data_IF_021007079043
#
_entry.id   IF_021007079043
#
_cell.length_a   1.000
_cell.length_b   1.000
_cell.length_c   1.000
_cell.angle_alpha   90.00
_cell.angle_beta   90.00
_cell.angle_gamma   90.00
#
_symmetry.space_group_name_H-M   'P 1'
#
loop_
_entity.id
_entity.type
_entity.pdbx_description
1 polymer ?
#
# COMPACT_ATOMS: atom_id res chain seq x y z
N UNK A 1 5.63 12.96 9.32
CA UNK A 1 4.20 13.64 8.68
C UNK A 1 4.76 12.36 7.92
N UNK A 2 3.96 11.29 7.57
CA UNK A 2 3.75 10.13 7.34
C UNK A 2 2.55 10.48 5.90
N UNK A 3 3.20 9.77 4.37
CA UNK A 3 2.40 10.14 3.22
C UNK A 3 1.26 8.76 3.44
N UNK A 4 -0.22 9.36 3.25
CA UNK A 4 -1.16 7.86 3.28
C UNK A 4 -1.16 7.86 2.24
N UNK A 5 -1.33 6.40 1.49
CA UNK A 5 -1.58 5.82 0.52
C UNK A 5 -2.64 5.56 0.42
N UNK A 6 -3.78 4.88 -0.52
CA UNK A 6 -4.50 4.15 -0.68
C UNK A 6 -4.27 3.25 -2.07
N UNK A 7 -4.69 1.69 -2.05
CA UNK A 7 -4.15 1.03 -3.05
C UNK A 7 -5.37 0.80 -3.99
N UNK A 8 -5.37 0.61 -5.04
CA UNK A 8 -6.51 0.52 -5.82
C UNK A 8 -6.01 -0.30 -7.01
N UNK A 9 -6.25 -1.84 -6.65
CA UNK A 9 -5.97 -3.12 -7.76
C UNK A 9 -4.73 -3.89 -6.45
N UNK A 10 -5.30 -4.92 -5.67
CA UNK A 10 -4.32 -5.82 -4.78
C UNK A 10 -3.76 -6.93 -5.81
N UNK A 11 -3.58 -7.47 -7.12
CA UNK A 11 -3.12 -8.54 -7.46
C UNK A 11 -2.23 -8.12 -7.50
N UNK A 12 -0.40 -8.70 -8.44
CA UNK A 12 0.65 -9.29 -8.10
C UNK A 12 1.67 -8.09 -8.02
N UNK A 13 0.96 -6.65 -8.83
CA UNK A 13 1.82 -5.36 -8.25
C UNK A 13 1.76 -4.51 -6.96
N UNK A 14 0.23 -4.50 -6.37
CA UNK A 14 -0.55 -4.10 -5.02
C UNK A 14 0.20 -4.67 -3.89
N UNK A 15 0.54 -6.13 -3.99
CA UNK A 15 0.94 -6.82 -3.09
C UNK A 15 1.94 -6.35 -3.19
N UNK A 16 3.23 -6.81 -4.20
CA UNK A 16 4.87 -5.55 -3.80
C UNK A 16 4.68 -4.94 -3.58
N UNK A 17 4.08 -3.69 -3.61
CA UNK A 17 3.70 -2.25 -3.49
C UNK A 17 3.77 -2.17 -2.16
N UNK A 18 2.81 -3.10 -1.57
CA UNK A 18 2.07 -2.80 -0.27
C UNK A 18 3.38 -2.93 0.81
N UNK A 19 3.74 -4.32 0.18
CA UNK A 19 5.23 -4.80 0.90
C UNK A 19 6.30 -3.66 1.08
N UNK A 20 6.79 -3.16 0.12
CA UNK A 20 8.28 -1.78 0.24
C UNK A 20 7.70 -1.13 0.91
N UNK A 21 6.18 -0.76 0.79
CA UNK A 21 5.51 0.58 1.56
C UNK A 21 5.69 0.19 3.71
N UNK A 22 5.25 -0.80 3.56
CA UNK A 22 5.15 -1.46 5.01
C UNK A 22 6.69 -1.51 5.70
N UNK A 23 7.32 -1.77 4.71
CA UNK A 23 8.99 -1.75 4.79
C UNK A 23 9.56 -0.39 5.44
N UNK A 24 9.04 0.77 4.78
CA UNK A 24 9.15 2.41 4.79
C UNK A 24 8.16 2.81 5.88
N UNK A 25 7.64 2.09 7.00
CA UNK A 25 6.31 2.65 7.60
C UNK A 25 6.51 3.98 8.21
N UNK A 26 7.86 4.30 8.76
CA UNK A 26 8.34 5.52 8.78
C UNK A 26 7.94 7.10 7.65
N UNK A 27 7.99 6.65 6.41
CA UNK A 27 7.48 7.29 5.78
C UNK A 27 6.03 7.40 5.09
N UNK A 28 5.82 5.78 5.16
CA UNK A 28 4.51 5.74 4.04
C UNK A 28 3.50 4.95 5.35
N UNK A 29 2.11 5.47 5.22
CA UNK A 29 0.80 4.84 5.59
C UNK A 29 -0.10 4.18 4.50
N UNK A 30 0.08 2.94 4.65
CA UNK A 30 -1.20 2.04 3.50
C UNK A 30 -2.60 2.62 4.28
N UNK A 31 -3.58 3.35 4.05
CA UNK A 31 -5.02 3.99 4.82
C UNK A 31 -5.78 3.22 4.29
N UNK A 32 -5.64 2.44 2.89
CA UNK A 32 -7.26 1.62 2.18
C UNK A 32 -5.99 0.88 1.54
N UNK A 33 -6.93 -0.41 0.82
CA UNK A 33 -6.56 -1.21 -0.19
C UNK A 33 -8.15 -1.70 -1.03
N UNK A 34 -8.25 -1.42 -2.12
CA UNK A 34 -9.83 -1.59 -2.78
C UNK A 34 -9.34 -2.74 -4.05
N UNK A 35 -9.78 -4.34 -3.66
CA UNK A 35 -9.62 -4.50 -5.09
C UNK A 35 -11.07 -5.44 -5.40
N UNK A 36 -11.33 -6.30 -6.50
CA UNK A 36 -12.51 -6.56 -6.99
C UNK A 36 -12.88 -8.44 -6.30
N UNK A 37 -11.08 -9.08 -6.06
CA UNK A 37 -10.98 -10.28 -6.31
C UNK A 37 -10.64 -10.83 -4.75
#
# INVERSE_FOLDING_TARGET
MTIRVAINGFGRIGRLTFRNLVRRSDEFEVVAINDLT
#
